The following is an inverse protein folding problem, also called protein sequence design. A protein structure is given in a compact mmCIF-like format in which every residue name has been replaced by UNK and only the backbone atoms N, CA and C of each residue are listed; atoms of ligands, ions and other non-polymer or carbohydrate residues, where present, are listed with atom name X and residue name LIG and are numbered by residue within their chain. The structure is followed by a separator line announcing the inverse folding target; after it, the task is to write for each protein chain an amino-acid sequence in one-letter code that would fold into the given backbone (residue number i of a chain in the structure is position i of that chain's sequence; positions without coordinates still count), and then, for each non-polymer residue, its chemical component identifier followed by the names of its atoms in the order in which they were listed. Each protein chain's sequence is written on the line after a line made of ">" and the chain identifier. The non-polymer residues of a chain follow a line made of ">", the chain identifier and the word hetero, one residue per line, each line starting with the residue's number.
data_IF_168100826019
#
_entry.id   IF_168100826019
#
_cell.length_a   1.000
_cell.length_b   1.000
_cell.length_c   1.000
_cell.angle_alpha   90.00
_cell.angle_beta   90.00
_cell.angle_gamma   90.00
#
_symmetry.space_group_name_H-M   'P 1'
#
loop_
_entity.id
_entity.type
_entity.pdbx_description
1 polymer ?
#
# COMPACT_ATOMS: atom_id res chain seq x y z
N UNK A 1 21.35 75.87 -0.28
CA UNK A 1 20.58 75.51 0.67
C UNK A 1 19.51 74.27 0.91
N UNK A 2 20.12 73.47 1.64
CA UNK A 2 19.35 72.21 2.10
C UNK A 2 18.45 72.04 2.26
N UNK A 3 17.06 71.27 1.06
CA UNK A 3 15.86 70.31 1.91
C UNK A 3 15.96 69.37 0.84
N UNK A 4 15.87 67.74 2.00
CA UNK A 4 15.54 67.09 1.34
C UNK A 4 13.90 66.34 2.09
N UNK A 5 13.82 65.42 2.03
CA UNK A 5 12.69 64.02 1.94
C UNK A 5 11.51 64.15 0.78
N UNK A 6 10.62 62.63 1.23
CA UNK A 6 11.01 61.47 0.93
C UNK A 6 9.95 60.52 0.16
N UNK A 7 10.24 59.61 -0.24
CA UNK A 7 9.39 58.39 0.17
C UNK A 7 8.42 58.19 -1.16
N UNK A 8 8.09 57.27 -1.70
CA UNK A 8 7.16 55.76 -2.03
C UNK A 8 7.81 55.24 -2.74
N UNK A 9 9.32 54.54 -2.01
CA UNK A 9 9.16 53.06 -2.71
C UNK A 9 8.09 52.21 -2.52
N UNK A 10 7.74 52.37 -3.64
CA UNK A 10 6.71 50.71 -4.05
C UNK A 10 7.20 49.49 -4.30
N UNK A 11 7.93 48.32 -2.66
CA UNK A 11 8.33 47.54 -2.38
C UNK A 11 6.91 46.07 -3.19
N UNK A 12 7.17 46.10 -4.10
CA UNK A 12 6.25 45.35 -5.21
C UNK A 12 6.48 43.60 -4.58
N UNK A 13 6.57 43.13 -2.99
CA UNK A 13 6.53 42.14 -2.61
C UNK A 13 6.51 40.96 -3.53
N UNK A 14 7.42 40.40 -4.34
CA UNK A 14 7.06 39.24 -5.11
C UNK A 14 7.02 38.08 -4.26
N UNK A 15 6.04 37.77 -3.97
CA UNK A 15 5.63 36.48 -2.69
C UNK A 15 6.05 34.99 -3.99
N UNK A 16 7.25 35.09 -3.78
CA UNK A 16 7.82 33.99 -4.32
C UNK A 16 7.51 32.99 -3.37
N UNK A 17 6.04 32.03 -3.21
CA UNK A 17 5.71 31.11 -3.51
C UNK A 17 7.03 29.94 -3.30
N UNK A 18 7.73 29.86 -2.10
CA UNK A 18 8.29 28.31 -1.83
C UNK A 18 7.59 27.26 -1.99
N UNK A 19 7.23 26.38 -3.44
CA UNK A 19 7.15 25.46 -4.30
C UNK A 19 7.69 24.73 -3.46
N UNK A 20 7.37 24.05 -2.38
CA UNK A 20 7.64 22.44 -1.33
C UNK A 20 7.06 21.97 -2.46
N UNK A 21 7.70 21.76 -3.74
CA UNK A 21 7.39 20.29 -4.11
C UNK A 21 7.55 19.63 -3.33
N UNK A 22 6.33 18.45 -3.75
CA UNK A 22 6.47 16.98 -2.54
C UNK A 22 7.81 16.13 -2.66
N UNK A 23 9.05 15.95 -1.85
CA UNK A 23 9.71 14.75 -2.31
C UNK A 23 9.11 13.62 -2.85
N UNK A 24 9.28 13.91 -3.97
CA UNK A 24 8.28 12.68 -4.54
C UNK A 24 9.26 11.34 -3.66
N UNK A 25 8.78 10.16 -3.33
CA UNK A 25 9.29 9.13 -2.86
C UNK A 25 10.61 8.26 -3.78
N UNK A 26 11.73 8.50 -2.83
CA UNK A 26 12.90 8.36 -4.05
C UNK A 26 12.80 6.65 -4.06
N UNK A 27 12.71 6.15 -5.44
CA UNK A 27 12.53 5.40 -6.54
C UNK A 27 13.92 4.44 -6.04
N UNK A 28 14.28 3.71 -4.81
CA UNK A 28 14.96 3.00 -4.90
C UNK A 28 14.70 1.70 -4.96
N UNK A 29 14.89 0.73 -6.09
CA UNK A 29 14.94 -0.40 -6.12
C UNK A 29 14.76 -1.47 -4.98
N UNK A 30 14.57 -2.21 -4.45
CA UNK A 30 14.86 -3.32 -3.19
C UNK A 30 15.09 -4.83 -3.86
N UNK A 31 16.00 -5.18 -3.29
CA UNK A 31 16.53 -6.45 -3.85
C UNK A 31 15.03 -7.75 -3.25
N UNK A 32 15.15 -8.79 -3.67
CA UNK A 32 14.19 -9.81 -3.38
C UNK A 32 13.98 -10.53 -2.10
N UNK A 33 14.93 -9.75 -1.39
CA UNK A 33 14.90 -10.46 0.23
C UNK A 33 13.59 -9.46 1.20
N UNK A 34 13.93 -7.54 0.81
CA UNK A 34 13.34 -7.07 1.31
C UNK A 34 11.48 -7.84 1.00
N UNK A 35 11.20 -7.83 -0.28
CA UNK A 35 10.07 -8.14 -0.65
C UNK A 35 9.34 -9.50 0.24
N UNK A 36 10.27 -10.98 0.25
CA UNK A 36 10.04 -11.97 1.36
C UNK A 36 9.68 -11.45 2.51
N UNK A 37 10.44 -10.60 3.10
CA UNK A 37 9.90 -10.62 4.55
C UNK A 37 8.53 -9.09 4.88
N UNK A 38 8.32 -8.99 3.75
CA UNK A 38 6.84 -8.22 3.36
C UNK A 38 6.11 -9.05 3.02
N UNK A 39 6.25 -9.96 2.54
CA UNK A 39 5.16 -10.98 2.38
C UNK A 39 4.64 -11.79 3.59
N UNK A 40 5.51 -12.22 4.29
CA UNK A 40 5.85 -12.86 5.12
C UNK A 40 4.80 -12.10 6.33
N UNK A 41 5.15 -10.72 6.42
CA UNK A 41 4.82 -10.18 7.41
C UNK A 41 3.02 -10.28 7.38
N UNK A 42 2.78 -9.65 6.07
CA UNK A 42 1.51 -9.72 5.38
C UNK A 42 0.85 -10.72 5.08
N UNK A 43 0.83 -12.25 4.86
CA UNK A 43 0.69 -13.51 5.30
C UNK A 43 0.24 -13.79 6.69
N UNK A 44 1.11 -13.67 7.77
CA UNK A 44 0.90 -13.18 8.78
C UNK A 44 -0.10 -12.52 9.75
N UNK A 45 -0.60 -11.33 9.18
CA UNK A 45 -2.02 -10.77 8.96
C UNK A 45 -3.17 -10.72 8.59
N UNK A 46 -3.33 -11.79 8.33
CA UNK A 46 -4.17 -12.57 7.34
C UNK A 46 -4.47 -14.10 8.02
N UNK A 47 -4.07 -14.58 8.80
CA UNK A 47 -4.32 -15.56 9.59
C UNK A 47 -5.55 -15.24 10.92
N UNK A 48 -7.07 -16.20 10.24
CA UNK A 48 -8.28 -15.93 11.13
C UNK A 48 -7.84 -16.12 12.03
N UNK A 49 -8.85 -15.21 13.22
CA UNK A 49 -8.85 -15.04 14.88
C UNK A 49 -10.81 -15.74 14.85
N UNK A 50 -10.33 -16.98 15.79
CA UNK A 50 -11.29 -17.80 15.93
C UNK A 50 -11.72 -16.89 16.83
N UNK A 51 -13.61 -16.52 16.38
CA UNK A 51 -14.33 -15.30 17.59
C UNK A 51 -14.36 -15.89 18.88
N UNK A 52 -14.30 -17.11 18.89
CA UNK A 52 -14.44 -17.80 20.31
C UNK A 52 -13.88 -17.90 21.32
N UNK A 53 -12.54 -18.61 20.80
CA UNK A 53 -11.76 -19.34 21.46
C UNK A 53 -10.68 -17.71 21.63
N UNK A 54 -10.15 -16.63 20.43
CA UNK A 54 -9.31 -15.71 20.52
C UNK A 54 -8.19 -16.21 19.63
N UNK A 55 -7.92 -17.56 19.35
CA UNK A 55 -6.66 -18.24 18.90
C UNK A 55 -6.96 -18.16 17.23
N UNK A 56 -5.93 -18.28 17.05
CA UNK A 56 -5.49 -18.34 15.26
C UNK A 56 -6.24 -19.59 15.02
N UNK A 57 -6.88 -19.79 13.75
CA UNK A 57 -6.72 -20.47 13.03
C UNK A 57 -6.22 -20.76 11.84
N UNK A 58 -5.85 -22.28 11.61
CA UNK A 58 -5.13 -22.38 10.56
C UNK A 58 -5.48 -22.50 9.18
N UNK A 59 -4.68 -21.32 8.64
CA UNK A 59 -4.95 -20.94 7.13
C UNK A 59 -4.43 -21.83 6.50
N UNK A 60 -5.69 -21.95 5.28
CA UNK A 60 -5.61 -22.93 4.34
C UNK A 60 -4.02 -22.61 3.55
N UNK A 61 -3.12 -23.55 3.87
CA UNK A 61 -1.72 -23.33 3.31
C UNK A 61 -0.98 -23.16 1.85
N UNK A 62 -2.08 -23.96 1.21
CA UNK A 62 -2.10 -23.64 -0.15
C UNK A 62 -2.78 -21.58 -0.34
N UNK A 63 -3.86 -21.33 0.57
CA UNK A 63 -4.09 -19.95 -0.15
C UNK A 63 -2.98 -19.07 0.38
N UNK A 64 -2.55 -19.27 1.88
CA UNK A 64 -1.41 -18.55 2.27
C UNK A 64 0.07 -18.64 1.46
N UNK A 65 0.45 -19.55 0.91
CA UNK A 65 1.57 -19.90 -0.38
C UNK A 65 1.23 -18.81 -1.27
N UNK A 66 0.27 -19.09 -1.94
CA UNK A 66 -1.00 -18.63 -3.07
C UNK A 66 -0.32 -16.84 -3.16
N UNK A 67 -0.88 -16.44 -2.34
CA UNK A 67 -0.65 -14.90 -1.63
C UNK A 67 0.48 -14.66 -1.38
N UNK A 68 1.25 -15.23 -0.57
CA UNK A 68 3.00 -15.19 -0.46
C UNK A 68 3.83 -14.56 -1.81
N UNK A 69 3.35 -15.75 -3.07
CA UNK A 69 4.16 -15.69 -3.80
C UNK A 69 3.76 -14.79 -4.76
N UNK A 70 2.40 -14.46 -5.00
CA UNK A 70 2.20 -13.09 -5.39
C UNK A 70 2.50 -11.68 -4.88
N UNK A 71 2.60 -12.15 -3.99
CA UNK A 71 3.23 -10.21 -3.00
C UNK A 71 4.89 -10.28 -3.34
N UNK A 72 5.76 -11.42 -3.25
CA UNK A 72 6.99 -11.58 -3.57
C UNK A 72 7.55 -11.38 -5.23
N UNK A 73 6.00 -11.97 -5.82
CA UNK A 73 6.56 -12.07 -7.64
C UNK A 73 6.57 -10.48 -8.10
N UNK A 74 5.42 -9.52 -7.21
CA UNK A 74 4.66 -8.46 -8.04
C UNK A 74 5.48 -7.19 -7.71
N UNK A 75 6.14 -7.69 -6.18
CA UNK A 75 6.71 -6.48 -5.65
C UNK A 75 8.65 -6.46 -6.06
N UNK A 76 8.99 -7.84 -6.70
CA UNK A 76 9.77 -7.64 -7.32
C UNK A 76 9.87 -7.48 -8.73
N UNK A 77 9.18 -7.88 -10.03
CA UNK A 77 8.85 -7.82 -10.89
C UNK A 77 8.64 -6.10 -11.48
N UNK A 78 7.47 -5.88 -10.34
CA UNK A 78 7.03 -3.88 -10.68
C UNK A 78 8.03 -3.39 -9.96
N UNK A 79 9.45 -3.73 -8.51
CA UNK A 79 10.30 -2.64 -8.15
C UNK A 79 9.80 -1.81 -7.63
N UNK A 80 8.82 -2.35 -6.25
CA UNK A 80 8.08 -1.69 -5.52
C UNK A 80 9.26 -1.05 -4.89
N UNK A 81 9.00 0.34 -4.63
CA UNK A 81 9.95 1.18 -3.90
C UNK A 81 10.26 0.43 -2.43
N UNK A 82 11.50 0.82 -1.68
CA UNK A 82 11.77 1.15 -0.36
C UNK A 82 10.65 1.55 0.57
N UNK A 83 10.27 2.58 0.02
CA UNK A 83 9.11 3.10 1.31
C UNK A 83 8.16 2.44 0.87
N UNK A 84 7.64 2.30 0.17
CA UNK A 84 6.18 1.48 -0.30
C UNK A 84 6.59 -0.30 0.34
N UNK A 85 7.50 -0.91 0.28
CA UNK A 85 7.42 -2.42 0.84
C UNK A 85 7.83 -1.62 2.35
N UNK A 86 8.15 -0.82 3.47
CA UNK A 86 8.41 -0.44 4.19
C UNK A 86 7.18 -0.06 5.10
N UNK A 87 6.07 0.38 4.29
CA UNK A 87 4.93 0.69 4.64
C UNK A 87 3.88 -0.44 4.25
N UNK A 88 4.28 -1.41 3.68
CA UNK A 88 3.56 -2.60 3.56
C UNK A 88 3.95 -3.76 4.90
N UNK A 89 5.44 -3.76 5.25
CA UNK A 89 5.80 -4.37 6.39
C UNK A 89 5.51 -3.75 7.58
N UNK A 90 5.49 -2.26 7.94
CA UNK A 90 4.93 -2.07 9.09
C UNK A 90 3.05 -2.10 9.25
N UNK A 91 2.37 -2.42 8.29
CA UNK A 91 0.83 -3.24 8.82
C UNK A 91 0.49 -3.75 10.06
N UNK A 92 -0.26 -2.98 10.80
CA UNK A 92 -0.76 -3.33 11.62
C UNK A 92 -2.12 -4.00 11.42
N UNK A 93 -3.16 -4.15 10.36
CA UNK A 93 -3.73 -5.16 9.74
C UNK A 93 -3.76 -5.22 8.13
N UNK A 94 -4.18 -6.16 7.66
CA UNK A 94 -4.49 -6.09 6.21
C UNK A 94 -5.17 -4.79 5.82
N UNK A 95 -6.07 -4.66 6.79
CA UNK A 95 -7.03 -3.57 6.47
C UNK A 95 -6.67 -2.19 6.29
N UNK A 96 -5.66 -2.12 6.64
CA UNK A 96 -4.39 -0.90 6.51
C UNK A 96 -3.72 -0.57 5.14
N UNK A 97 -3.88 -1.65 4.07
CA UNK A 97 -2.86 -1.76 3.23
C UNK A 97 -3.41 -0.51 1.87
N UNK A 98 -4.40 0.22 2.33
CA UNK A 98 -4.69 1.50 1.16
C UNK A 98 -4.10 2.36 1.50
N UNK A 99 -3.57 2.66 3.07
CA UNK A 99 -2.53 3.46 3.16
C UNK A 99 -1.35 3.43 2.79
N UNK A 100 -0.78 2.47 2.25
CA UNK A 100 0.30 1.78 1.30
C UNK A 100 0.36 2.47 -0.27
N UNK A 101 -0.96 2.68 -0.35
CA UNK A 101 -1.32 3.29 -1.73
C UNK A 101 -0.62 3.79 -2.57
N UNK A 102 -0.70 5.35 -1.78
CA UNK A 102 -0.44 6.04 -2.92
C UNK A 102 1.08 6.43 -2.52
N UNK A 103 2.17 5.06 -1.88
CA UNK A 103 3.42 4.95 -2.77
C UNK A 103 4.06 4.21 -3.84
N UNK A 104 2.89 3.59 -4.18
CA UNK A 104 2.42 2.81 -5.37
C UNK A 104 2.46 3.72 -6.89
N UNK A 105 2.74 3.34 -8.34
CA UNK A 105 2.02 3.69 -8.97
C UNK A 105 0.78 3.02 -9.50
N UNK A 106 -0.03 3.42 -9.82
CA UNK A 106 -1.10 3.04 -10.27
C UNK A 106 -0.89 1.97 -11.25
N UNK A 107 -0.27 1.35 -12.21
CA UNK A 107 0.02 0.22 -12.85
C UNK A 107 0.26 -0.71 -12.05
N UNK A 108 1.27 -0.71 -10.33
CA UNK A 108 1.74 -1.26 -9.93
C UNK A 108 0.84 -1.92 -8.89
N UNK A 109 -0.49 -0.97 -8.28
CA UNK A 109 -1.55 -1.46 -8.03
C UNK A 109 -1.96 -2.38 -8.71
N UNK A 110 -2.73 -2.11 -9.84
CA UNK A 110 -3.68 -2.72 -10.85
C UNK A 110 -2.63 -4.26 -11.03
N UNK A 111 -1.57 -4.28 -11.28
CA UNK A 111 -1.06 -5.76 -11.14
C UNK A 111 -1.41 -6.33 -10.50
N UNK A 112 -1.07 -5.95 -9.31
CA UNK A 112 -1.38 -6.91 -7.89
C UNK A 112 -2.68 -6.74 -7.67
N UNK A 113 -3.74 -6.29 -7.85
CA UNK A 113 -5.38 -6.83 -8.38
C UNK A 113 -5.10 -7.82 -9.04
N UNK A 114 -4.85 -7.52 -10.38
CA UNK A 114 -5.02 -8.71 -11.54
C UNK A 114 -4.78 -9.97 -10.79
N UNK A 115 -3.08 -9.89 -10.37
CA UNK A 115 -2.25 -10.77 -9.87
C UNK A 115 -3.13 -11.68 -8.34
N UNK A 116 -3.72 -10.99 -7.89
CA UNK A 116 -4.46 -11.35 -6.55
C UNK A 116 -5.54 -12.34 -7.25
N UNK A 117 -6.37 -11.93 -8.23
CA UNK A 117 -7.50 -11.88 -8.58
C UNK A 117 -7.03 -13.51 -9.23
N UNK A 118 -5.99 -13.58 -10.05
CA UNK A 118 -5.59 -14.66 -10.41
C UNK A 118 -4.86 -16.02 -9.91
N UNK A 119 -4.52 -15.95 -8.90
CA UNK A 119 -3.70 -16.78 -7.70
C UNK A 119 -4.68 -17.26 -7.19
N UNK A 120 -5.83 -16.68 -6.55
CA UNK A 120 -7.08 -17.06 -5.44
C UNK A 120 -8.32 -17.52 -6.06
N UNK A 121 -8.67 -18.60 -5.59
CA UNK A 121 -9.79 -19.82 -6.40
C UNK A 121 -10.94 -19.04 -5.87
N UNK A 122 -11.42 -18.86 -7.08
CA UNK A 122 -12.72 -18.13 -7.25
C UNK A 122 -14.05 -18.93 -6.66
N UNK A 123 -14.03 -20.22 -6.16
CA UNK A 123 -14.63 -20.58 -5.80
C UNK A 123 -14.94 -20.29 -3.99
N UNK A 124 -14.00 -19.18 -3.64
CA UNK A 124 -14.56 -19.04 -2.11
C UNK A 124 -15.66 -17.81 -2.55
N UNK A 125 -15.60 -17.16 -3.21
CA UNK A 125 -16.80 -15.80 -3.66
C UNK A 125 -18.18 -16.12 -3.92
N UNK A 126 -18.22 -17.44 -4.00
CA UNK A 126 -19.08 -17.89 -5.16
C UNK A 126 -20.11 -18.79 -3.83
N UNK A 127 -19.93 -18.92 -2.69
CA UNK A 127 -20.61 -19.55 -1.35
C UNK A 127 -21.51 -18.68 -1.39
N UNK A 128 -22.98 -18.77 -2.71
CA UNK A 128 -24.26 -17.68 -2.47
C UNK A 128 -24.68 -18.22 -1.43
N UNK A 129 -25.39 -16.73 -1.11
CA UNK A 129 -26.53 -16.38 -0.15
C UNK A 129 -27.50 -17.60 0.18
N UNK A 130 -27.48 -18.09 1.22
CA UNK A 130 -28.81 -19.31 1.36
C UNK A 130 -30.30 -18.80 1.31
N UNK A 131 -30.48 -18.73 -0.03
CA UNK A 131 -31.55 -18.68 -0.67
C UNK A 131 -32.58 -19.99 -0.25
N UNK A 132 -33.45 -19.41 1.21
CA UNK A 132 -34.09 -20.24 1.25
C UNK A 132 -35.24 -19.65 3.09
N UNK A 133 -36.17 -19.04 2.23
CA UNK A 133 -37.30 -19.07 1.88
C UNK A 133 -38.01 -18.86 3.44
N UNK A 134 -39.55 -18.53 3.86
CA UNK A 134 -39.88 -18.03 2.69
C UNK A 134 -41.61 -17.44 3.63
N UNK A 135 -42.63 -17.13 2.81
CA UNK A 135 -43.47 -16.39 3.29
C UNK A 135 -43.83 -15.23 4.46
#
# INVERSE_FOLDING_TARGET
>A
MRRAAPLKFLLLILAACPSSAPKDPTYTPAGPKPCEQMADHVVGLMQPTDPTTGKQVEQNRETADAITRVLIDTCTKDKWTQDAQRCWSGLASFRDVEKCAPLMTIEQRENFGRAMDAALPRKAVDAKPADGAGS
#
